data_IF_067649879517
#
_entry.id   IF_067649879517
#
_cell.length_a   1.000
_cell.length_b   1.000
_cell.length_c   1.000
_cell.angle_alpha   90.00
_cell.angle_beta   90.00
_cell.angle_gamma   90.00
#
_symmetry.space_group_name_H-M   'P 1'
#
loop_
_entity.id
_entity.type
_entity.pdbx_description
1 polymer ?
#
# COMPACT_ATOMS: atom_id res chain seq x y z
N UNK A 1 -14.17 28.63 78.97
CA UNK A 1 -14.70 27.42 77.63
C UNK A 1 -14.77 27.28 76.32
N UNK A 2 -13.08 27.33 75.70
CA UNK A 2 -12.76 27.59 74.53
C UNK A 2 -13.21 26.35 73.85
N UNK A 3 -13.83 26.47 72.62
CA UNK A 3 -14.32 25.48 71.52
C UNK A 3 -13.15 25.33 70.63
N UNK A 4 -12.20 24.35 70.86
CA UNK A 4 -11.70 23.76 69.14
C UNK A 4 -12.16 23.57 68.45
N UNK A 5 -11.90 24.38 67.67
CA UNK A 5 -13.22 24.80 66.16
C UNK A 5 -14.24 23.90 65.88
N UNK A 6 -14.90 24.74 65.34
CA UNK A 6 -16.58 24.75 64.89
C UNK A 6 -16.18 24.10 63.34
N UNK A 7 -16.86 22.73 63.09
CA UNK A 7 -16.51 22.00 62.26
C UNK A 7 -17.63 22.45 60.91
N UNK A 8 -18.29 23.49 61.14
CA UNK A 8 -19.48 24.15 59.90
C UNK A 8 -18.42 24.95 58.79
N UNK A 9 -17.50 25.69 59.14
CA UNK A 9 -16.93 27.05 57.84
C UNK A 9 -15.68 26.55 57.65
N UNK A 10 -14.34 25.52 58.53
CA UNK A 10 -13.43 26.06 57.97
C UNK A 10 -12.93 25.63 56.28
N UNK A 11 -12.93 26.95 55.59
CA UNK A 11 -12.97 26.69 54.28
C UNK A 11 -11.62 25.97 53.99
N UNK A 12 -12.00 24.48 53.98
CA UNK A 12 -10.54 23.61 53.56
C UNK A 12 -9.89 23.84 52.22
N UNK A 13 -10.80 24.51 51.18
CA UNK A 13 -10.19 25.02 50.33
C UNK A 13 -8.60 25.82 50.97
N UNK A 14 -8.86 26.98 51.64
CA UNK A 14 -8.33 27.98 51.97
C UNK A 14 -7.35 27.99 52.82
N UNK A 15 -7.21 26.83 54.23
CA UNK A 15 -6.81 25.99 55.08
C UNK A 15 -5.72 25.52 54.37
N UNK A 16 -6.01 24.73 52.98
CA UNK A 16 -4.98 24.16 52.63
C UNK A 16 -3.97 24.24 51.20
N UNK A 17 -4.38 25.87 51.60
CA UNK A 17 -4.13 26.38 50.49
C UNK A 17 -2.63 28.23 50.46
N UNK A 18 -3.43 28.10 51.41
CA UNK A 18 -2.51 29.56 52.39
C UNK A 18 -1.93 30.08 53.18
N UNK A 19 -0.89 28.70 53.34
CA UNK A 19 -0.32 28.64 54.67
C UNK A 19 -0.92 29.03 55.93
N UNK A 20 -2.85 28.17 56.01
CA UNK A 20 -3.66 28.54 57.00
C UNK A 20 -3.39 27.33 57.78
N UNK A 21 -2.98 26.23 57.71
CA UNK A 21 -2.97 25.50 58.25
C UNK A 21 -1.75 25.05 59.49
N UNK A 22 -0.53 26.23 59.01
CA UNK A 22 0.67 26.13 59.72
C UNK A 22 0.08 27.21 60.94
N UNK A 23 -0.74 28.71 60.56
CA UNK A 23 -1.50 28.96 61.67
C UNK A 23 -2.76 28.82 62.51
N UNK A 24 -3.26 27.63 62.31
CA UNK A 24 -4.58 26.82 62.54
C UNK A 24 -3.53 26.16 63.72
N UNK A 25 -2.67 25.27 63.49
CA UNK A 25 -1.89 24.48 64.04
C UNK A 25 -0.95 25.28 65.12
N UNK A 26 -0.06 26.50 64.75
CA UNK A 26 -0.18 27.22 65.90
C UNK A 26 -0.81 28.02 67.18
N UNK A 27 -2.29 28.33 66.51
CA UNK A 27 -3.43 28.49 67.60
C UNK A 27 -3.41 27.61 68.42
N UNK A 28 -3.45 26.14 68.01
CA UNK A 28 -4.27 25.10 68.71
C UNK A 28 -3.02 25.07 69.87
N UNK A 29 -1.36 25.04 69.47
CA UNK A 29 -0.65 24.77 70.11
C UNK A 29 -0.40 25.73 70.71
N UNK A 30 -0.64 26.94 70.80
CA UNK A 30 -0.82 28.64 71.67
C UNK A 30 -1.95 27.84 73.10
N UNK A 31 -3.25 27.66 72.67
CA UNK A 31 -3.90 27.37 72.99
C UNK A 31 -3.96 26.19 74.22
N UNK A 32 -3.09 24.97 73.71
CA UNK A 32 -3.01 23.84 74.51
C UNK A 32 -1.59 24.62 75.75
N UNK A 33 -0.47 25.31 75.01
CA UNK A 33 0.66 25.72 75.85
C UNK A 33 -0.14 27.11 76.90
N UNK A 34 -1.33 27.54 77.25
CA UNK A 34 -1.53 28.38 77.91
C UNK A 34 -2.87 27.61 78.84
N UNK A 35 -3.08 26.02 78.79
CA UNK A 35 -3.86 25.24 79.10
C UNK A 35 -2.80 24.76 80.85
N UNK A 36 -3.49 25.72 81.60
CA UNK A 36 -2.89 24.99 83.00
C UNK A 36 -4.16 24.53 84.03
N UNK A 37 -3.43 23.22 84.34
CA UNK A 37 -4.67 22.36 85.25
C UNK A 37 -3.87 21.20 86.26
N UNK A 38 -4.61 21.82 87.47
CA UNK A 38 -3.77 20.76 88.73
C UNK A 38 -4.05 19.06 88.10
N UNK A 39 -2.69 18.95 88.14
CA UNK A 39 -2.69 17.18 88.56
C UNK A 39 -2.83 16.35 89.90
N UNK A 40 -3.09 16.92 90.63
CA UNK A 40 -2.80 16.43 91.57
C UNK A 40 -4.66 16.19 91.87
N UNK A 41 -5.47 17.42 91.80
CA UNK A 41 -6.96 17.17 91.91
C UNK A 41 -7.69 16.10 90.90
N UNK A 42 -8.92 15.39 91.02
CA UNK A 42 -9.45 14.75 90.02
C UNK A 42 -10.15 15.43 89.06
N UNK A 43 -10.18 16.73 89.20
CA UNK A 43 -10.84 17.74 88.24
C UNK A 43 -9.96 17.97 87.11
N UNK A 44 -8.63 18.35 87.84
CA UNK A 44 -7.75 18.67 86.68
C UNK A 44 -7.21 18.14 85.88
N UNK A 45 -7.71 16.32 86.37
CA UNK A 45 -6.91 15.34 85.56
C UNK A 45 -7.91 15.06 84.81
N UNK A 46 -9.43 15.11 84.63
CA UNK A 46 -10.44 15.17 83.77
C UNK A 46 -10.29 16.40 82.73
N UNK A 47 -10.18 17.32 83.16
CA UNK A 47 -9.45 18.73 81.98
C UNK A 47 -8.69 18.50 81.51
N UNK A 48 -7.69 17.91 81.38
CA UNK A 48 -5.95 17.47 80.58
C UNK A 48 -6.31 16.44 79.84
N UNK A 49 -7.47 15.75 80.03
CA UNK A 49 -8.09 14.68 79.48
C UNK A 49 -8.77 14.91 78.30
N UNK A 50 -10.02 15.67 78.48
CA UNK A 50 -10.64 16.19 77.69
C UNK A 50 -10.18 17.24 76.87
N UNK A 51 -8.85 17.98 77.12
CA UNK A 51 -7.82 19.36 76.12
C UNK A 51 -7.81 17.92 75.11
N UNK A 52 -6.74 16.93 75.78
CA UNK A 52 -6.42 15.97 74.75
C UNK A 52 -7.23 15.29 73.63
N UNK A 53 -8.31 14.65 74.20
CA UNK A 53 -9.23 14.69 73.36
C UNK A 53 -9.55 15.61 71.88
N UNK A 54 -9.75 16.86 72.64
CA UNK A 54 -10.40 17.83 71.43
C UNK A 54 -8.95 17.87 70.91
N UNK A 55 -7.60 17.90 70.53
CA UNK A 55 -6.70 17.86 70.09
C UNK A 55 -6.85 16.62 69.12
N UNK A 56 -7.32 15.50 69.50
CA UNK A 56 -6.80 14.10 68.64
C UNK A 56 -8.36 14.34 67.80
N UNK A 57 -9.17 15.31 67.92
CA UNK A 57 -10.28 15.37 67.53
C UNK A 57 -10.11 16.74 66.15
N UNK A 58 -9.72 17.52 66.42
CA UNK A 58 -9.39 18.13 65.59
C UNK A 58 -8.25 17.66 64.19
N UNK A 59 -7.27 16.76 65.03
CA UNK A 59 -6.57 16.09 63.55
C UNK A 59 -7.50 15.26 62.84
N UNK A 60 -8.49 14.38 63.32
CA UNK A 60 -8.97 14.13 63.00
C UNK A 60 -10.21 14.79 61.68
N UNK A 61 -10.51 15.61 61.89
CA UNK A 61 -11.36 16.75 61.18
C UNK A 61 -10.54 17.26 60.40
N UNK A 62 -9.15 17.94 60.41
CA UNK A 62 -8.43 18.25 59.76
C UNK A 62 -8.05 17.19 58.39
N UNK A 63 -7.85 15.84 58.83
CA UNK A 63 -7.33 14.81 57.70
C UNK A 63 -8.59 14.32 56.86
N UNK A 64 -9.50 14.45 57.11
CA UNK A 64 -11.04 14.07 56.54
C UNK A 64 -11.52 15.21 55.86
N UNK A 65 -11.21 16.57 56.06
CA UNK A 65 -11.22 17.88 55.44
C UNK A 65 -10.27 17.94 54.03
N UNK A 66 -9.13 17.72 54.41
CA UNK A 66 -8.16 17.48 53.50
C UNK A 66 -8.33 16.13 52.17
N UNK A 67 -8.67 15.25 52.57
CA UNK A 67 -9.46 14.27 51.78
C UNK A 67 -10.48 14.37 50.74
N UNK A 68 -11.82 15.06 52.05
CA UNK A 68 -12.32 14.64 51.11
C UNK A 68 -12.72 16.13 50.16
N UNK A 69 -11.24 17.48 50.03
CA UNK A 69 -10.90 18.13 49.15
C UNK A 69 -10.27 17.63 48.22
N UNK A 70 -9.56 16.73 48.26
CA UNK A 70 -8.46 16.22 47.25
C UNK A 70 -9.91 14.70 46.55
N UNK A 71 -10.75 14.74 46.98
CA UNK A 71 -11.29 13.60 46.32
C UNK A 71 -12.51 14.59 45.74
N UNK A 72 -13.17 15.60 45.98
CA UNK A 72 -13.86 16.46 45.17
C UNK A 72 -12.83 16.82 43.88
N UNK A 73 -12.08 17.22 44.19
CA UNK A 73 -11.09 18.09 43.00
C UNK A 73 -10.16 17.01 42.12
N UNK A 74 -10.33 15.59 42.08
CA UNK A 74 -10.32 14.46 41.11
C UNK A 74 -11.35 14.15 40.38
N UNK A 75 -12.54 14.32 41.28
CA UNK A 75 -14.05 14.44 40.65
C UNK A 75 -14.27 15.25 38.98
N UNK A 76 -13.91 16.63 39.59
CA UNK A 76 -13.77 18.33 39.05
C UNK A 76 -12.80 17.72 37.84
N UNK A 77 -11.87 17.18 38.38
CA UNK A 77 -10.42 16.78 36.92
C UNK A 77 -10.99 15.73 35.85
N UNK A 78 -11.29 14.76 36.47
CA UNK A 78 -12.12 13.48 35.73
C UNK A 78 -13.61 14.27 34.58
N UNK A 79 -14.27 14.83 34.90
CA UNK A 79 -14.90 15.39 34.31
C UNK A 79 -14.75 16.21 33.22
N UNK A 80 -13.64 17.35 33.63
CA UNK A 80 -12.78 17.78 32.83
C UNK A 80 -11.81 16.83 31.62
N UNK A 81 -11.78 16.07 31.89
CA UNK A 81 -10.91 15.14 31.20
C UNK A 81 -11.79 14.39 30.14
N UNK A 82 -12.77 14.10 30.64
CA UNK A 82 -13.98 13.10 30.03
C UNK A 82 -14.57 14.10 29.03
N UNK A 83 -14.49 15.76 29.09
CA UNK A 83 -15.20 16.40 28.25
C UNK A 83 -13.93 16.86 27.08
N UNK A 84 -12.89 16.94 27.50
CA UNK A 84 -11.71 17.12 26.84
C UNK A 84 -11.36 15.65 25.76
N UNK A 85 -11.85 14.83 25.96
CA UNK A 85 -12.13 13.30 25.67
C UNK A 85 -12.73 14.01 24.40
N UNK A 86 -14.38 13.71 24.61
CA UNK A 86 -15.29 14.02 23.87
C UNK A 86 -15.21 15.56 22.87
N UNK A 87 -14.79 16.16 23.31
CA UNK A 87 -14.08 17.53 22.25
C UNK A 87 -13.12 16.74 21.14
N UNK A 88 -12.40 16.55 21.29
CA UNK A 88 -11.19 15.36 20.32
C UNK A 88 -11.70 15.05 19.61
N UNK A 89 -12.33 13.79 19.75
CA UNK A 89 -13.19 12.88 19.11
C UNK A 89 -14.44 13.29 18.09
N UNK A 90 -14.55 14.22 18.98
CA UNK A 90 -15.59 15.55 17.95
C UNK A 90 -15.54 15.79 16.99
N UNK A 91 -14.19 16.81 17.48
CA UNK A 91 -13.52 17.36 16.63
C UNK A 91 -12.51 16.77 15.36
N UNK A 92 -12.10 15.50 15.31
CA UNK A 92 -11.14 14.65 14.74
C UNK A 92 -12.60 14.29 13.53
N UNK A 93 -13.87 13.42 13.77
CA UNK A 93 -14.65 12.85 12.92
C UNK A 93 -15.58 14.36 12.33
N UNK A 94 -15.50 15.60 12.98
CA UNK A 94 -15.94 16.67 11.91
C UNK A 94 -15.02 17.19 11.05
N UNK A 95 -13.30 16.89 11.36
CA UNK A 95 -12.03 17.05 10.51
C UNK A 95 -12.07 16.42 9.66
N UNK A 96 -12.36 14.86 9.79
CA UNK A 96 -13.04 13.84 8.64
C UNK A 96 -14.14 14.21 7.64
N UNK A 97 -14.60 14.12 8.63
CA UNK A 97 -16.32 14.82 7.37
C UNK A 97 -16.26 15.55 6.56
N UNK A 98 -15.57 16.90 6.95
CA UNK A 98 -15.40 18.24 6.03
C UNK A 98 -14.07 18.20 4.75
N UNK A 99 -13.45 17.05 5.44
CA UNK A 99 -12.40 16.22 4.15
C UNK A 99 -13.07 15.70 3.15
N UNK A 100 -14.33 14.80 3.34
CA UNK A 100 -14.80 13.68 2.51
C UNK A 100 -14.84 14.12 1.47
N UNK A 101 -15.40 14.88 1.53
CA UNK A 101 -15.72 15.59 -0.22
C UNK A 101 -13.90 15.86 -1.24
N UNK A 102 -13.41 16.28 -0.84
CA UNK A 102 -12.13 16.55 -1.72
C UNK A 102 -11.94 15.27 -1.75
N UNK A 103 -11.28 14.31 -0.75
CA UNK A 103 -10.97 12.99 -0.78
C UNK A 103 -11.73 12.17 -1.53
N UNK A 104 -13.10 12.37 -1.86
CA UNK A 104 -13.85 11.74 -2.63
C UNK A 104 -13.41 12.22 -4.28
N UNK A 105 -13.49 13.42 -4.60
CA UNK A 105 -13.09 14.23 -5.67
C UNK A 105 -11.65 13.76 -6.46
N UNK A 106 -10.50 13.56 -5.19
CA UNK A 106 -9.11 13.32 -5.66
C UNK A 106 -9.46 11.77 -5.55
N UNK A 107 -9.56 10.86 -5.51
CA UNK A 107 -10.18 9.84 -6.10
C UNK A 107 -10.74 10.01 -6.95
N UNK A 108 -11.73 10.22 -7.38
CA UNK A 108 -12.58 10.45 -9.25
C UNK A 108 -11.41 10.56 -9.41
N UNK A 109 -10.81 12.35 -9.37
CA UNK A 109 -9.91 12.23 -10.75
C UNK A 109 -8.43 11.30 -10.73
N UNK A 110 -8.29 10.33 -9.63
CA UNK A 110 -7.22 9.28 -9.99
C UNK A 110 -7.72 8.40 -10.98
N UNK A 111 -9.20 8.19 -10.58
CA UNK A 111 -9.68 6.80 -11.64
C UNK A 111 -9.99 7.59 -12.89
N UNK A 112 -10.04 8.65 -13.05
CA UNK A 112 -9.96 9.26 -14.27
C UNK A 112 -8.85 9.34 -15.41
N UNK A 113 -7.67 9.78 -14.58
CA UNK A 113 -6.27 9.95 -15.18
C UNK A 113 -5.87 8.48 -15.25
N UNK A 114 -6.31 7.55 -14.26
CA UNK A 114 -5.80 5.88 -14.37
C UNK A 114 -6.85 5.17 -16.03
N UNK A 115 -7.92 5.74 -15.91
CA UNK A 115 -8.93 5.56 -17.18
C UNK A 115 -8.24 5.93 -18.26
N UNK A 116 -7.86 6.93 -18.58
CA UNK A 116 -6.93 8.24 -20.12
C UNK A 116 -5.90 6.95 -19.87
N UNK A 117 -5.00 6.65 -19.24
CA UNK A 117 -3.66 5.80 -19.36
C UNK A 117 -4.31 4.52 -20.27
N UNK A 118 -4.95 3.91 -19.58
CA UNK A 118 -5.99 2.59 -19.94
C UNK A 118 -6.16 3.03 -21.52
N UNK A 119 -7.00 3.86 -21.95
CA UNK A 119 -7.57 3.99 -23.20
C UNK A 119 -6.10 4.85 -24.40
N UNK A 120 -5.13 5.29 -23.87
CA UNK A 120 -4.06 5.54 -24.57
C UNK A 120 -2.97 4.41 -24.86
N UNK A 121 -3.02 3.30 -23.82
CA UNK A 121 -2.25 2.09 -24.13
C UNK A 121 -3.35 1.37 -25.17
N UNK A 122 -4.35 0.85 -24.74
CA UNK A 122 -5.11 0.04 -25.77
C UNK A 122 -5.42 0.91 -27.11
N UNK A 123 -5.46 2.20 -27.60
CA UNK A 123 -5.27 3.30 -28.81
C UNK A 123 -3.79 2.28 -29.87
N UNK A 124 -2.71 2.70 -28.73
CA UNK A 124 -1.26 2.61 -29.36
C UNK A 124 -1.15 0.61 -29.75
N UNK A 125 -1.40 -0.04 -28.72
CA UNK A 125 -1.49 -1.53 -29.15
C UNK A 125 -2.39 -1.64 -30.43
N UNK A 126 -3.72 -0.68 -30.19
CA UNK A 126 -4.81 -1.20 -30.89
C UNK A 126 -4.33 -0.79 -32.89
N UNK A 127 -3.17 -0.18 -32.83
CA UNK A 127 -2.38 1.09 -33.82
C UNK A 127 -1.23 -0.53 -34.43
N UNK A 128 -0.02 -0.46 -33.10
CA UNK A 128 0.21 -2.05 -33.48
C UNK A 128 -0.07 -3.44 -33.47
N UNK A 129 -0.93 -4.07 -33.00
CA UNK A 129 -1.67 -4.88 -33.94
C UNK A 129 -2.44 -5.17 -35.55
N UNK A 130 -2.83 -3.39 -35.54
CA UNK A 130 -3.40 -3.35 -37.22
C UNK A 130 -1.75 -3.16 -38.19
N UNK A 131 -0.54 -2.77 -37.55
CA UNK A 131 0.52 -2.42 -38.48
C UNK A 131 0.89 -3.86 -38.29
N UNK A 132 1.05 -4.89 -37.54
CA UNK A 132 1.31 -6.38 -37.63
C UNK A 132 0.40 -6.96 -38.13
N UNK A 133 -0.75 -6.89 -38.21
CA UNK A 133 -1.57 -7.86 -39.61
C UNK A 133 -1.37 -7.65 -41.20
N UNK A 134 -1.40 -5.99 -40.75
CA UNK A 134 -0.86 -5.52 -42.07
C UNK A 134 0.75 -5.72 -42.86
N UNK A 135 1.24 -6.05 -42.14
CA UNK A 135 2.90 -6.61 -42.11
C UNK A 135 3.00 -8.45 -42.69
N UNK A 136 1.92 -9.07 -41.86
CA UNK A 136 1.89 -10.53 -42.03
C UNK A 136 0.84 -10.58 -43.49
N UNK A 137 0.29 -9.64 -43.66
CA UNK A 137 -0.66 -10.17 -45.28
C UNK A 137 0.72 -10.09 -46.31
N UNK A 138 1.37 -8.40 -45.78
CA UNK A 138 2.33 -8.32 -47.02
C UNK A 138 3.37 -9.35 -46.97
N UNK A 139 3.55 -10.18 -46.21
CA UNK A 139 4.78 -11.25 -46.07
C UNK A 139 3.54 -12.58 -47.22
N UNK A 140 2.53 -12.89 -46.10
CA UNK A 140 2.27 -13.78 -46.90
C UNK A 140 2.00 -14.00 -48.69
N UNK A 141 2.13 -12.43 -49.46
CA UNK A 141 1.48 -11.79 -50.65
C UNK A 141 3.25 -12.65 -51.17
N UNK A 142 4.48 -11.72 -50.96
CA UNK A 142 5.68 -12.08 -51.03
C UNK A 142 5.94 -13.51 -50.94
N UNK A 143 5.61 -14.35 -50.03
CA UNK A 143 6.22 -15.95 -50.34
C UNK A 143 5.07 -16.49 -51.23
N UNK A 144 3.96 -16.05 -51.34
CA UNK A 144 3.25 -16.42 -52.62
C UNK A 144 4.00 -16.00 -54.04
N UNK A 145 4.10 -14.93 -53.92
CA UNK A 145 5.04 -14.76 -55.33
C UNK A 145 6.33 -15.07 -55.40
N UNK A 146 6.78 -15.44 -54.51
CA UNK A 146 8.37 -16.08 -54.45
C UNK A 146 8.17 -17.32 -54.90
N UNK A 147 7.35 -17.95 -54.21
CA UNK A 147 7.10 -19.79 -54.39
C UNK A 147 6.86 -20.03 -55.98
N UNK A 148 5.78 -18.71 -56.41
CA UNK A 148 5.39 -18.89 -57.91
C UNK A 148 6.46 -18.42 -58.69
N UNK A 149 7.63 -17.82 -58.32
CA UNK A 149 8.40 -17.32 -59.31
C UNK A 149 9.82 -18.51 -58.92
N UNK A 150 9.74 -18.99 -58.27
CA UNK A 150 10.53 -20.61 -57.74
C UNK A 150 10.25 -21.91 -58.69
N UNK A 151 8.90 -22.01 -58.48
CA UNK A 151 7.89 -23.03 -59.76
C UNK A 151 8.06 -22.44 -61.19
N UNK A 152 8.25 -21.28 -61.58
CA UNK A 152 8.45 -20.78 -63.25
C UNK A 152 9.83 -21.08 -63.36
N UNK A 153 10.97 -20.90 -62.60
CA UNK A 153 12.11 -21.06 -62.86
C UNK A 153 12.23 -22.78 -62.74
N UNK A 154 12.06 -23.11 -61.91
CA UNK A 154 12.04 -24.84 -61.83
C UNK A 154 11.35 -25.36 -63.05
N UNK A 155 10.67 -24.60 -63.61
CA UNK A 155 10.30 -25.19 -65.13
C UNK A 155 10.58 -24.91 -66.46
N UNK A 156 11.27 -23.65 -66.47
CA UNK A 156 11.94 -23.28 -67.26
C UNK A 156 13.89 -24.40 -67.25
N UNK A 157 14.02 -23.92 -66.02
CA UNK A 157 15.38 -25.10 -66.09
C UNK A 157 15.03 -26.71 -66.45
N UNK A 158 14.24 -27.10 -66.18
CA UNK A 158 13.70 -28.36 -66.62
C UNK A 158 13.29 -28.19 -68.27
N UNK A 159 12.56 -27.32 -68.42
CA UNK A 159 12.33 -27.05 -70.08
C UNK A 159 13.94 -27.23 -70.65
N UNK A 160 14.56 -26.05 -70.22
CA UNK A 160 16.09 -26.01 -70.96
C UNK A 160 16.80 -27.78 -70.38
N UNK A 161 17.06 -28.59 -69.78
CA UNK A 161 17.71 -29.38 -69.60
C UNK A 161 16.75 -30.97 -70.52
N UNK A 162 15.42 -30.72 -70.58
CA UNK A 162 14.98 -31.41 -71.51
C UNK A 162 14.94 -31.23 -73.49
N UNK A 163 15.28 -30.53 -73.69
CA UNK A 163 16.26 -29.58 -74.62
C UNK A 163 17.10 -30.08 -75.00
N UNK A 164 18.33 -29.75 -73.70
CA UNK A 164 19.29 -30.53 -73.79
C UNK A 164 19.75 -31.49 -74.09
N UNK A 165 18.54 -32.42 -73.47
CA UNK A 165 18.23 -33.98 -73.56
C UNK A 165 18.22 -34.73 -75.03
N UNK A 166 17.49 -33.41 -75.59
CA UNK A 166 16.51 -33.83 -76.81
C UNK A 166 17.85 -33.66 -78.04
N UNK A 167 18.51 -32.27 -77.86
CA UNK A 167 19.54 -32.29 -78.50
C UNK A 167 20.54 -33.52 -78.53
N UNK A 168 21.03 -33.54 -77.55
CA UNK A 168 22.03 -34.68 -77.10
C UNK A 168 21.60 -35.92 -77.57
N UNK A 169 20.51 -36.44 -77.56
CA UNK A 169 20.06 -37.58 -78.28
C UNK A 169 19.72 -37.51 -79.84
N UNK A 170 19.35 -36.46 -80.25
CA UNK A 170 19.59 -36.12 -81.77
C UNK A 170 20.82 -36.44 -82.30
N UNK A 171 21.98 -35.92 -81.75
CA UNK A 171 23.12 -35.89 -82.09
C UNK A 171 23.61 -37.63 -82.18
N UNK A 172 23.32 -38.12 -81.07
CA UNK A 172 24.20 -39.28 -80.72
C UNK A 172 22.52 -40.37 -82.28
N UNK A 173 21.81 -39.79 -81.90
CA UNK A 173 21.08 -40.79 -83.19
C UNK A 173 21.44 -40.70 -84.72
N UNK A 174 21.96 -39.15 -84.77
CA UNK A 174 22.74 -38.64 -85.88
C UNK A 174 24.03 -39.79 -86.16
N UNK A 175 24.92 -39.56 -85.47
CA UNK A 175 26.41 -39.97 -85.06
C UNK A 175 25.80 -41.77 -85.59
N UNK A 176 25.21 -42.26 -84.79
CA UNK A 176 24.72 -43.68 -85.25
C UNK A 176 24.61 -43.88 -86.49
N UNK A 177 23.34 -43.11 -87.00
CA UNK A 177 22.72 -43.53 -88.45
C UNK A 177 24.36 -43.12 -89.34
N UNK A 178 25.14 -42.25 -89.16
CA UNK A 178 26.03 -42.06 -89.75
C UNK A 178 26.89 -43.00 -89.89
N UNK A 179 27.01 -43.68 -88.73
CA UNK A 179 28.29 -44.90 -88.67
C UNK A 179 27.69 -46.27 -89.54
N UNK A 180 26.13 -46.14 -89.34
CA UNK A 180 25.53 -47.22 -89.60
C UNK A 180 25.33 -47.15 -91.24
N UNK A 181 25.16 -46.00 -91.76
CA UNK A 181 25.26 -45.82 -93.11
C UNK A 181 26.73 -46.20 -93.80
N UNK A 182 27.85 -45.92 -92.75
CA UNK A 182 29.22 -46.02 -93.81
C UNK A 182 29.20 -47.50 -93.35
N UNK A 183 29.03 -48.28 -92.37
CA UNK A 183 29.05 -49.71 -92.57
C UNK A 183 28.24 -51.07 -93.60
N UNK A 184 27.14 -50.05 -93.68
CA UNK A 184 26.25 -50.44 -94.88
C UNK A 184 26.98 -50.06 -96.45
N UNK A 185 27.28 -49.06 -96.77
CA UNK A 185 28.30 -49.02 -97.67
C UNK A 185 29.81 -49.57 -97.53
N UNK A 186 30.19 -50.37 -96.34
CA UNK A 186 31.46 -50.98 -96.80
C UNK A 186 30.94 -52.72 -96.85
N UNK A 187 29.90 -53.28 -96.44
CA UNK A 187 29.56 -54.39 -96.88
C UNK A 187 28.71 -54.30 -98.20
N UNK A 188 28.02 -53.66 -98.72
CA UNK A 188 27.84 -53.26 -99.87
C UNK A 188 29.21 -53.18 -100.79
N UNK A 189 29.82 -52.28 -100.74
CA UNK A 189 31.10 -52.74 -101.34
C UNK A 189 32.07 -53.92 -101.39
N UNK A 190 32.09 -54.72 -100.33
CA UNK A 190 32.42 -56.13 -99.83
C UNK A 190 31.61 -57.21 -100.87
N UNK A 191 30.15 -57.18 -100.91
CA UNK A 191 29.59 -58.00 -101.71
C UNK A 191 29.38 -57.33 -103.28
N UNK A 192 29.66 -56.16 -103.64
CA UNK A 192 30.23 -56.02 -104.60
C UNK A 192 31.34 -56.52 -105.48
N UNK A 193 31.94 -56.56 -104.32
CA UNK A 193 33.68 -57.00 -104.82
C UNK A 193 33.39 -58.50 -104.78
N UNK A 194 32.95 -59.67 -104.26
CA UNK A 194 32.79 -61.24 -103.83
C UNK A 194 32.06 -61.38 -105.16
N UNK A 195 31.07 -60.57 -105.52
CA UNK A 195 30.37 -61.00 -106.38
C UNK A 195 31.11 -60.65 -107.80
N UNK A 196 32.29 -60.17 -108.33
CA UNK A 196 32.99 -60.39 -109.26
C UNK A 196 34.21 -61.49 -109.06
N UNK A 197 34.03 -61.92 -108.69
CA UNK A 197 34.96 -63.27 -108.31
C UNK A 197 34.29 -64.70 -108.66
#
# INVERSE_FOLDING_TARGET
MSNLIPIESVNALQLFTIDGIDSLLKQIEDEVSDFEADVATVKGRQEIKSTAYKVTLSKGVIDTAGKDLVADWKKKAAVVDESRRKARAFLDDLSTKVRQPLTAWEQEQAAIEAAKRLVDQVAALHEEALAMNDLFDREREVQAREAELQKQQEAVEAQRKADEAKAEAARIAQERAKAEAERQARVQAEADAKAKL
#
